data_IF_673988911036
#
_entry.id   IF_673988911036
#
_cell.length_a   1.000
_cell.length_b   1.000
_cell.length_c   1.000
_cell.angle_alpha   90.00
_cell.angle_beta   90.00
_cell.angle_gamma   90.00
#
_symmetry.space_group_name_H-M   'P 1'
#
loop_
_entity.id
_entity.type
_entity.pdbx_description
1 polymer ?
#
# COMPACT_ATOMS: atom_id res chain seq x y z
N UNK A 1 -6.67 -16.68 -18.65
CA UNK A 1 -6.82 -15.32 -19.34
C UNK A 1 -6.01 -14.98 -20.39
N UNK A 2 -4.26 -15.61 -20.34
CA UNK A 2 -3.79 -15.10 -21.83
C UNK A 2 -4.48 -15.48 -22.92
N UNK A 3 -5.19 -16.36 -23.38
CA UNK A 3 -6.10 -16.79 -24.11
C UNK A 3 -6.86 -15.99 -24.85
N UNK A 4 -7.63 -14.81 -24.35
CA UNK A 4 -8.35 -13.72 -24.46
C UNK A 4 -8.32 -12.63 -25.00
N UNK A 5 -6.96 -12.01 -24.75
CA UNK A 5 -6.37 -11.03 -25.35
C UNK A 5 -5.87 -10.81 -26.89
N UNK A 6 -5.91 -11.71 -27.27
CA UNK A 6 -5.46 -12.25 -29.11
C UNK A 6 -6.23 -10.87 -29.74
N UNK A 7 -7.27 -10.37 -29.20
CA UNK A 7 -8.28 -9.33 -30.54
C UNK A 7 -8.39 -8.12 -30.08
N UNK A 8 -7.38 -7.06 -30.13
CA UNK A 8 -7.92 -6.31 -30.06
C UNK A 8 -8.91 -5.00 -30.97
N UNK A 9 -10.29 -4.98 -29.85
CA UNK A 9 -10.96 -4.18 -30.48
C UNK A 9 -10.69 -2.49 -29.91
N UNK A 10 -10.45 -1.27 -31.13
CA UNK A 10 -10.72 0.35 -30.02
C UNK A 10 -11.06 0.69 -29.15
N UNK A 11 -11.38 -0.45 -27.94
CA UNK A 11 -12.30 0.03 -26.74
C UNK A 11 -11.72 -0.55 -25.87
N UNK A 12 -10.50 -1.46 -25.83
CA UNK A 12 -10.05 -1.67 -24.69
C UNK A 12 -8.74 -1.21 -23.98
N UNK A 13 -9.56 -0.07 -23.29
CA UNK A 13 -9.18 0.65 -22.78
C UNK A 13 -8.65 0.13 -21.40
N UNK A 14 -7.96 -0.80 -20.87
CA UNK A 14 -7.75 -1.28 -19.22
C UNK A 14 -5.81 -1.35 -19.35
N UNK A 15 -5.89 -1.29 -18.44
CA UNK A 15 -4.17 -1.54 -18.02
C UNK A 15 -3.98 -2.49 -18.44
N UNK A 16 -4.71 -4.03 -18.71
CA UNK A 16 -3.44 -4.79 -19.39
C UNK A 16 -3.22 -4.60 -21.19
N UNK A 17 -3.87 -3.42 -21.38
CA UNK A 17 -3.66 -3.09 -22.94
C UNK A 17 -1.79 -2.85 -22.95
N UNK A 18 -1.16 -1.87 -21.71
CA UNK A 18 -0.15 -1.33 -21.85
C UNK A 18 0.79 -2.02 -22.50
N UNK A 19 1.08 -3.53 -22.06
CA UNK A 19 1.94 -4.72 -22.64
C UNK A 19 1.70 -4.91 -24.37
N UNK A 20 0.66 -4.83 -24.51
CA UNK A 20 0.44 -5.14 -26.21
C UNK A 20 0.15 -3.94 -27.09
N UNK A 21 0.54 -2.76 -26.49
CA UNK A 21 0.47 -0.98 -26.92
C UNK A 21 1.45 -1.54 -27.69
N UNK A 22 1.87 -0.84 -29.28
CA UNK A 22 3.05 -0.77 -29.95
C UNK A 22 3.78 -0.17 -29.23
N UNK A 23 5.69 -0.52 -29.52
CA UNK A 23 6.51 0.05 -28.98
C UNK A 23 6.67 1.49 -29.36
N UNK A 24 6.01 2.37 -30.69
CA UNK A 24 6.08 3.54 -30.76
C UNK A 24 4.75 4.18 -29.83
N UNK A 25 3.63 3.64 -29.33
CA UNK A 25 2.91 3.91 -28.69
C UNK A 25 3.36 4.14 -27.01
N UNK A 26 3.84 2.94 -26.55
CA UNK A 26 4.89 2.97 -25.26
C UNK A 26 5.42 4.37 -24.91
N UNK A 27 6.37 4.37 -26.06
CA UNK A 27 7.49 5.72 -26.01
C UNK A 27 6.46 6.94 -26.46
N UNK A 28 5.66 7.00 -27.03
CA UNK A 28 4.69 8.12 -26.98
C UNK A 28 3.87 8.24 -25.16
N UNK A 29 3.92 7.64 -24.94
CA UNK A 29 3.04 7.19 -23.69
C UNK A 29 4.14 7.66 -22.18
N UNK A 30 5.56 7.58 -22.93
CA UNK A 30 6.78 7.35 -21.96
C UNK A 30 6.49 6.48 -20.63
N UNK A 31 5.67 5.30 -21.20
CA UNK A 31 5.92 4.25 -20.22
C UNK A 31 6.70 2.67 -20.49
N UNK A 32 7.56 2.93 -21.22
CA UNK A 32 8.61 2.18 -21.34
C UNK A 32 10.26 2.66 -21.09
N UNK A 33 11.18 2.44 -20.30
CA UNK A 33 12.57 2.64 -20.64
C UNK A 33 13.18 1.25 -21.58
N UNK A 34 14.16 1.69 -22.36
CA UNK A 34 14.31 0.20 -23.30
C UNK A 34 16.04 1.15 -23.40
N UNK A 35 16.79 0.01 -24.30
CA UNK A 35 18.11 -0.06 -24.47
C UNK A 35 19.00 0.37 -23.16
N UNK A 36 18.47 -0.21 -21.96
CA UNK A 36 19.32 -0.26 -20.54
C UNK A 36 20.45 -0.98 -20.27
N UNK A 37 21.53 -1.16 -20.12
CA UNK A 37 22.57 -1.75 -19.59
C UNK A 37 22.39 -1.98 -18.12
N UNK A 38 22.80 -3.11 -17.40
CA UNK A 38 22.94 -2.89 -15.86
C UNK A 38 24.50 -2.59 -15.38
N UNK A 39 24.80 -1.56 -14.63
CA UNK A 39 26.15 -0.90 -14.18
C UNK A 39 26.60 -1.57 -12.94
N UNK A 40 25.41 -1.51 -11.85
CA UNK A 40 26.09 -2.27 -10.53
C UNK A 40 24.68 -2.87 -9.90
N UNK A 41 24.97 -4.15 -8.74
CA UNK A 41 23.86 -4.39 -8.11
C UNK A 41 24.37 -4.35 -6.72
N UNK A 42 23.34 -3.92 -5.73
CA UNK A 42 23.55 -3.43 -4.32
C UNK A 42 22.81 -5.09 -3.96
N UNK A 43 23.57 -5.70 -3.01
CA UNK A 43 23.19 -7.07 -2.20
C UNK A 43 22.97 -6.33 -0.53
N UNK A 44 21.55 -7.37 0.01
CA UNK A 44 21.41 -7.47 0.96
C UNK A 44 22.94 -8.12 2.10
N UNK A 45 22.60 -8.32 3.50
CA UNK A 45 23.24 -8.64 4.24
C UNK A 45 23.56 -10.14 4.30
N UNK A 46 22.31 -10.83 3.62
CA UNK A 46 22.68 -12.16 3.07
C UNK A 46 23.79 -12.25 2.00
N UNK A 47 23.70 -11.38 1.41
CA UNK A 47 24.71 -11.34 0.22
C UNK A 47 23.84 -11.77 -1.47
N UNK A 48 22.60 -11.71 -1.05
CA UNK A 48 21.35 -12.04 -2.67
C UNK A 48 21.31 -10.47 -3.09
N UNK A 49 21.21 -10.38 -4.38
CA UNK A 49 20.96 -8.68 -4.95
C UNK A 49 19.53 -8.63 -4.54
N UNK A 50 19.44 -7.24 -4.15
CA UNK A 50 18.35 -7.00 -3.53
C UNK A 50 18.34 -5.20 -4.46
N UNK A 51 19.24 -4.67 -5.28
CA UNK A 51 19.01 -3.58 -6.17
C UNK A 51 19.50 -3.37 -7.25
N UNK A 52 19.42 -3.16 -8.33
CA UNK A 52 19.91 -3.36 -9.68
C UNK A 52 19.96 -1.60 -10.14
N UNK A 53 21.25 -1.41 -10.52
CA UNK A 53 21.46 0.09 -11.60
C UNK A 53 21.43 -0.17 -12.36
N UNK A 54 20.30 0.32 -13.57
CA UNK A 54 20.99 0.51 -15.33
C UNK A 54 21.06 1.75 -15.50
N UNK A 55 22.06 2.26 -16.60
CA UNK A 55 22.46 2.88 -17.44
C UNK A 55 21.79 3.29 -18.39
N UNK A 56 20.64 4.12 -18.94
CA UNK A 56 20.26 4.74 -20.18
C UNK A 56 21.56 4.53 -20.93
N UNK A 57 21.12 4.32 -22.83
CA UNK A 57 22.14 4.00 -23.92
C UNK A 57 22.16 5.33 -24.12
N UNK A 58 21.01 6.39 -24.02
CA UNK A 58 21.18 7.99 -24.63
C UNK A 58 20.07 8.68 -23.55
N UNK A 59 20.45 9.97 -23.77
CA UNK A 59 19.81 10.64 -22.89
C UNK A 59 18.53 10.12 -22.79
N UNK A 60 17.87 9.85 -22.45
CA UNK A 60 16.23 9.51 -22.08
C UNK A 60 15.60 10.60 -21.00
N UNK A 61 15.12 11.60 -21.87
CA UNK A 61 14.42 13.08 -21.09
C UNK A 61 13.68 12.68 -19.81
N UNK A 62 13.88 12.60 -18.49
CA UNK A 62 13.29 12.68 -17.23
C UNK A 62 11.35 13.24 -17.76
N UNK A 63 11.73 14.21 -18.30
CA UNK A 63 10.15 14.79 -18.58
C UNK A 63 9.05 14.31 -20.00
N UNK A 64 9.59 13.30 -20.65
CA UNK A 64 8.35 12.62 -21.23
C UNK A 64 8.16 11.36 -20.25
N UNK A 65 8.55 11.25 -19.26
CA UNK A 65 8.70 9.91 -18.58
C UNK A 65 7.36 9.71 -17.87
N UNK A 66 6.46 8.64 -17.61
CA UNK A 66 5.44 8.83 -16.53
C UNK A 66 6.02 7.86 -15.62
N UNK A 67 7.36 7.35 -15.84
CA UNK A 67 8.08 6.46 -14.12
C UNK A 67 8.28 7.76 -13.14
N UNK A 68 8.16 7.57 -11.88
CA UNK A 68 8.37 7.91 -10.74
C UNK A 68 9.21 7.18 -9.78
N UNK A 69 9.83 7.70 -9.45
CA UNK A 69 9.90 7.03 -7.49
C UNK A 69 9.08 6.05 -6.58
N UNK A 70 9.05 5.19 -6.84
CA UNK A 70 8.34 4.10 -5.63
C UNK A 70 7.47 3.36 -6.44
N UNK A 71 7.42 3.74 -8.04
CA UNK A 71 6.62 3.24 -8.88
C UNK A 71 6.67 1.01 -9.03
N UNK A 72 5.63 0.63 -9.08
CA UNK A 72 6.19 -1.36 -9.27
C UNK A 72 6.54 -0.92 -10.60
N UNK A 73 6.84 -1.64 -10.91
CA UNK A 73 7.60 -2.39 -12.42
C UNK A 73 8.51 -3.10 -12.68
N UNK A 74 8.09 -3.95 -13.98
CA UNK A 74 8.79 -5.07 -14.37
C UNK A 74 9.77 -4.70 -15.00
N UNK A 75 10.95 -5.28 -14.92
CA UNK A 75 12.93 -5.84 -15.58
C UNK A 75 12.95 -6.85 -16.13
N UNK A 76 12.98 -6.89 -17.49
CA UNK A 76 13.05 -8.12 -18.51
C UNK A 76 13.95 -7.75 -19.36
N UNK A 77 15.11 -8.67 -19.90
CA UNK A 77 16.07 -8.86 -20.47
C UNK A 77 15.49 -8.86 -22.52
N UNK A 78 16.06 -8.50 -23.48
CA UNK A 78 15.69 -8.47 -24.83
C UNK A 78 16.52 -8.66 -25.64
N UNK A 79 17.07 -9.28 -26.85
CA UNK A 79 18.13 -8.86 -27.53
C UNK A 79 17.96 -7.27 -28.54
N UNK A 80 19.05 -7.02 -28.86
CA UNK A 80 19.57 -5.82 -29.49
C UNK A 80 18.25 -5.95 -31.12
N UNK A 81 18.50 -6.57 -31.89
CA UNK A 81 17.58 -6.79 -32.91
C UNK A 81 16.02 -7.17 -32.47
N UNK A 82 15.64 -7.09 -31.49
CA UNK A 82 14.52 -7.69 -31.19
C UNK A 82 13.53 -6.28 -30.37
N UNK A 83 12.20 -6.63 -30.84
CA UNK A 83 11.25 -5.62 -29.96
C UNK A 83 10.97 -5.78 -28.49
N UNK A 84 11.42 -5.11 -27.46
CA UNK A 84 10.92 -5.14 -26.50
C UNK A 84 9.12 -5.97 -26.31
N UNK A 85 9.31 -6.79 -25.34
CA UNK A 85 7.98 -7.56 -24.94
C UNK A 85 8.12 -8.40 -23.81
N UNK A 86 7.52 -7.67 -22.97
CA UNK A 86 7.37 -8.25 -21.84
C UNK A 86 6.48 -9.57 -21.33
N UNK A 87 5.81 -10.03 -22.35
CA UNK A 87 5.24 -11.29 -22.26
C UNK A 87 5.55 -12.34 -23.18
N UNK A 88 6.72 -11.92 -23.49
CA UNK A 88 7.64 -13.30 -24.15
C UNK A 88 9.14 -13.69 -23.43
N UNK A 89 9.28 -12.79 -22.34
CA UNK A 89 10.25 -12.90 -21.47
C UNK A 89 9.78 -13.20 -20.10
N UNK A 90 10.75 -13.82 -19.17
CA UNK A 90 11.11 -13.79 -17.84
C UNK A 90 10.87 -12.18 -16.96
N UNK A 91 10.23 -11.86 -16.10
CA UNK A 91 10.34 -10.44 -15.59
C UNK A 91 10.47 -10.51 -14.30
N UNK A 92 11.25 -9.41 -13.76
CA UNK A 92 11.59 -9.16 -12.59
C UNK A 92 11.00 -8.32 -11.84
N UNK A 93 9.98 -8.18 -10.65
CA UNK A 93 9.31 -7.02 -10.25
C UNK A 93 10.80 -6.45 -9.40
N UNK A 94 9.88 -4.99 -9.74
CA UNK A 94 10.92 -4.19 -9.10
C UNK A 94 9.75 -3.30 -8.52
N UNK A 95 10.82 -2.18 -7.47
CA UNK A 95 10.22 -1.23 -7.32
C UNK A 95 11.11 0.38 -7.40
N UNK A 96 11.09 1.40 -8.03
CA UNK A 96 11.59 2.77 -8.51
C UNK A 96 12.46 3.32 -7.27
N UNK A 97 13.68 3.18 -6.99
CA UNK A 97 14.22 3.95 -6.21
C UNK A 97 14.49 5.43 -5.86
N UNK A 98 15.04 5.02 -7.27
CA UNK A 98 15.84 6.93 -7.78
C UNK A 98 15.82 6.62 -9.59
N UNK A 99 15.52 7.90 -10.18
CA UNK A 99 15.63 8.07 -11.30
C UNK A 99 16.88 9.40 -11.26
N UNK A 100 17.26 9.13 -12.57
CA UNK A 100 18.70 10.50 -12.34
C UNK A 100 18.58 10.83 -13.90
N UNK A 101 19.05 11.61 -14.57
CA UNK A 101 19.92 11.71 -15.71
C UNK A 101 20.43 10.92 -16.75
N UNK A 102 20.83 9.89 -16.21
CA UNK A 102 21.43 9.03 -16.58
C UNK A 102 21.35 7.68 -16.45
N UNK A 103 20.71 7.39 -15.55
CA UNK A 103 19.55 6.07 -15.22
C UNK A 103 19.02 5.47 -14.02
N UNK A 104 18.15 4.57 -14.03
CA UNK A 104 17.22 4.34 -12.63
C UNK A 104 17.70 3.42 -11.97
N UNK A 105 17.76 3.71 -10.75
CA UNK A 105 18.07 2.72 -9.56
C UNK A 105 16.36 1.47 -9.07
N UNK A 106 16.71 0.29 -9.46
CA UNK A 106 15.53 -0.25 -9.11
C UNK A 106 15.80 -1.57 -7.70
N UNK A 107 14.55 -1.37 -6.74
CA UNK A 107 14.80 -2.27 -5.59
C UNK A 107 14.49 -3.60 -5.93
N UNK A 108 14.48 -5.03 -6.08
CA UNK A 108 14.08 -6.13 -6.87
C UNK A 108 12.68 -6.28 -5.30
N UNK A 109 11.35 -6.46 -6.05
CA UNK A 109 10.62 -7.15 -5.02
C UNK A 109 10.83 -8.36 -3.82
N UNK A 110 11.51 -9.32 -4.66
CA UNK A 110 12.19 -10.27 -3.78
C UNK A 110 13.75 -10.94 -4.06
N UNK A 111 14.41 -10.56 -3.38
CA UNK A 111 15.81 -10.50 -3.45
C UNK A 111 16.55 -11.86 -4.25
N UNK A 112 17.34 -11.51 -5.07
CA UNK A 112 18.04 -13.12 -5.74
C UNK A 112 18.93 -13.91 -5.50
N UNK A 113 18.77 -14.94 -4.72
CA UNK A 113 19.85 -15.57 -4.50
C UNK A 113 21.41 -15.82 -5.64
N UNK A 114 20.56 -16.25 -6.66
CA UNK A 114 21.25 -16.01 -8.14
C UNK A 114 21.34 -14.71 -8.79
N UNK A 115 22.69 -14.44 -9.10
CA UNK A 115 23.24 -13.36 -9.90
C UNK A 115 23.17 -13.80 -11.27
N UNK A 116 23.24 -14.74 -11.58
CA UNK A 116 23.45 -15.26 -12.58
C UNK A 116 22.36 -15.60 -13.82
N UNK A 117 20.84 -15.02 -12.82
CA UNK A 117 19.68 -14.50 -13.41
C UNK A 117 19.76 -13.29 -14.42
N UNK A 118 20.36 -12.61 -14.06
CA UNK A 118 21.13 -11.39 -14.53
C UNK A 118 22.30 -10.90 -15.82
N UNK A 119 23.36 -12.02 -15.67
CA UNK A 119 24.10 -12.08 -16.54
C UNK A 119 23.45 -12.67 -18.05
N UNK A 120 23.18 -11.50 -18.84
CA UNK A 120 23.17 -12.23 -20.25
C UNK A 120 24.21 -11.57 -21.38
N UNK A 121 23.93 -12.72 -22.78
CA UNK A 121 24.64 -13.35 -23.52
C UNK A 121 25.29 -11.33 -23.91
N UNK A 122 26.26 -11.26 -24.92
CA UNK A 122 26.84 -9.74 -25.67
C UNK A 122 25.42 -9.58 -26.87
N UNK A 123 24.98 -8.18 -27.09
CA UNK A 123 23.99 -7.89 -27.75
C UNK A 123 22.72 -7.73 -26.92
N UNK A 124 22.62 -7.91 -25.82
CA UNK A 124 21.13 -7.89 -24.78
C UNK A 124 21.39 -6.35 -24.24
N UNK A 125 20.07 -6.00 -23.68
CA UNK A 125 19.34 -4.95 -23.07
C UNK A 125 18.44 -5.47 -22.80
N UNK A 126 18.57 -3.93 -21.53
CA UNK A 126 17.26 -4.43 -20.77
C UNK A 126 16.08 -3.63 -20.60
N UNK A 127 14.53 -3.82 -20.43
CA UNK A 127 13.55 -2.85 -20.75
C UNK A 127 12.60 -3.37 -19.21
N UNK A 128 12.70 -1.70 -18.85
CA UNK A 128 11.11 -1.30 -17.72
C UNK A 128 9.88 -1.07 -18.08
N UNK A 129 9.09 -1.79 -17.53
CA UNK A 129 7.67 -1.12 -18.35
C UNK A 129 6.64 -1.23 -16.42
N UNK A 130 5.91 -1.02 -16.36
CA UNK A 130 4.85 -0.56 -15.57
C UNK A 130 4.44 -1.89 -15.18
N UNK A 131 4.24 -2.57 -13.68
CA UNK A 131 3.79 -3.96 -13.58
C UNK A 131 2.31 -3.94 -13.61
N UNK A 132 1.83 -4.56 -14.56
CA UNK A 132 0.25 -5.04 -14.88
C UNK A 132 -0.48 -5.74 -13.70
N UNK A 133 0.50 -6.68 -13.95
CA UNK A 133 0.03 -7.53 -12.93
C UNK A 133 -0.25 -6.80 -11.24
N UNK A 134 -0.79 -5.79 -11.49
CA UNK A 134 -0.87 -4.77 -10.27
C UNK A 134 -1.64 -5.68 -8.70
N UNK A 135 -1.03 -5.82 -7.95
CA UNK A 135 -1.64 -6.05 -6.63
C UNK A 135 -3.40 -5.73 -6.37
N UNK A 136 -3.68 -4.36 -7.24
CA UNK A 136 -4.84 -3.98 -6.90
C UNK A 136 -5.56 -4.88 -7.22
N UNK A 137 -5.50 -5.40 -8.45
CA UNK A 137 -6.72 -6.54 -9.26
C UNK A 137 -7.15 -7.41 -7.86
N UNK A 138 -5.81 -8.31 -7.86
CA UNK A 138 -5.52 -8.98 -7.03
C UNK A 138 -6.17 -8.68 -5.56
N UNK A 139 -6.06 -7.65 -4.98
CA UNK A 139 -6.81 -7.10 -3.78
C UNK A 139 -8.39 -6.80 -4.16
N UNK A 140 -8.71 -6.37 -4.97
CA UNK A 140 -10.07 -6.22 -5.42
C UNK A 140 -10.73 -7.62 -5.01
N UNK A 141 -10.09 -8.68 -5.81
CA UNK A 141 -10.68 -10.20 -6.04
C UNK A 141 -11.13 -10.48 -4.06
N UNK A 142 -9.70 -10.64 -4.02
CA UNK A 142 -9.57 -10.97 -2.30
C UNK A 142 -10.60 -10.20 -1.20
N UNK A 143 -10.34 -8.80 -1.42
CA UNK A 143 -11.66 -7.60 -0.86
C UNK A 143 -12.99 -8.74 -1.15
N UNK A 144 -13.25 -8.57 -2.56
CA UNK A 144 -14.45 -8.98 -2.46
C UNK A 144 -14.91 -10.45 -1.86
N UNK A 145 -13.93 -11.62 -1.86
CA UNK A 145 -13.98 -12.81 -1.08
C UNK A 145 -14.19 -12.70 0.22
N UNK A 146 -13.27 -11.89 0.72
CA UNK A 146 -13.56 -11.44 2.49
C UNK A 146 -15.09 -11.00 2.52
N UNK A 147 -15.87 -10.34 1.61
CA UNK A 147 -16.67 -9.37 1.65
C UNK A 147 -17.77 -11.10 1.99
N UNK A 148 -17.59 -11.49 0.80
CA UNK A 148 -18.74 -12.93 0.74
C UNK A 148 -18.45 -14.28 1.80
N UNK A 149 -17.56 -14.02 2.41
CA UNK A 149 -17.30 -14.77 3.62
C UNK A 149 -17.81 -14.20 4.94
N UNK A 150 -17.75 -13.06 4.89
CA UNK A 150 -18.03 -12.13 6.11
C UNK A 150 -19.72 -12.68 6.17
N UNK A 151 -19.95 -12.56 8.11
CA UNK A 151 -21.48 -12.75 8.62
C UNK A 151 -22.40 -11.77 8.09
N UNK A 152 -23.45 -12.46 7.68
CA UNK A 152 -24.68 -11.62 7.34
C UNK A 152 -25.04 -10.53 8.20
N UNK A 153 -24.44 -10.65 9.18
CA UNK A 153 -24.66 -8.79 9.88
C UNK A 153 -24.03 -7.98 9.50
N UNK A 154 -22.60 -8.35 8.91
CA UNK A 154 -21.74 -7.31 8.45
C UNK A 154 -22.10 -6.58 7.40
N UNK A 155 -22.48 -7.64 6.27
CA UNK A 155 -22.66 -8.01 4.93
C UNK A 155 -24.12 -6.74 4.80
N UNK A 156 -25.07 -6.49 5.60
CA UNK A 156 -26.04 -6.09 5.72
C UNK A 156 -25.99 -4.76 6.38
N UNK A 157 -24.89 -4.54 6.87
CA UNK A 157 -24.57 -3.26 7.64
C UNK A 157 -23.84 -2.27 6.39
N UNK A 158 -22.75 -2.91 5.86
CA UNK A 158 -22.27 -2.41 4.65
C UNK A 158 -22.92 -2.06 3.30
N UNK A 159 -23.94 -3.14 3.22
CA UNK A 159 -25.00 -2.74 2.30
C UNK A 159 -26.27 -1.66 2.48
N UNK A 160 -25.95 -1.36 3.52
CA UNK A 160 -27.03 -0.65 4.79
C UNK A 160 -28.44 -1.54 4.68
N UNK A 161 -28.40 -2.25 4.48
CA UNK A 161 -29.90 -3.28 4.88
C UNK A 161 -30.02 -3.19 6.07
N UNK A 162 -29.15 -2.63 6.86
CA UNK A 162 -29.48 -2.67 8.83
C UNK A 162 -28.84 -1.02 9.31
N UNK A 163 -29.59 -0.68 10.21
CA UNK A 163 -28.68 0.40 10.96
C UNK A 163 -27.60 0.17 11.45
N UNK A 164 -26.46 1.12 12.01
CA UNK A 164 -25.38 1.09 12.88
C UNK A 164 -26.28 0.65 14.04
N UNK A 165 -25.24 -0.17 14.96
CA UNK A 165 -25.64 -0.13 16.45
C UNK A 165 -25.20 0.95 17.49
N UNK A 166 -25.91 1.63 18.01
CA UNK A 166 -25.83 2.66 18.97
C UNK A 166 -26.04 2.37 20.56
N UNK A 167 -25.08 2.50 21.61
CA UNK A 167 -25.31 2.29 22.75
C UNK A 167 -25.03 3.49 23.43
N UNK A 168 -25.55 3.94 24.06
CA UNK A 168 -25.57 5.43 24.78
C UNK A 168 -25.44 5.41 26.10
N UNK A 169 -25.21 3.81 26.47
CA UNK A 169 -24.69 4.09 28.13
C UNK A 169 -23.24 3.92 27.69
N UNK A 170 -22.81 3.86 26.95
CA UNK A 170 -21.03 4.31 26.56
C UNK A 170 -20.75 5.30 26.92
N UNK A 171 -19.85 6.10 27.88
CA UNK A 171 -19.36 7.60 27.78
C UNK A 171 -18.07 7.87 27.97
N UNK A 172 -17.78 8.57 26.82
CA UNK A 172 -15.98 9.27 26.88
C UNK A 172 -15.78 9.14 28.71
N UNK A 173 -14.32 8.97 28.74
CA UNK A 173 -13.84 9.30 29.86
C UNK A 173 -12.57 10.59 30.17
N UNK A 174 -12.31 11.24 28.56
CA UNK A 174 -11.72 12.29 28.62
C UNK A 174 -12.47 13.51 28.42
N UNK A 175 -11.53 14.61 28.36
CA UNK A 175 -12.31 16.01 27.92
C UNK A 175 -11.54 16.29 26.82
N UNK A 176 -11.99 16.96 25.68
CA UNK A 176 -11.63 17.00 24.33
C UNK A 176 -12.31 18.55 23.58
N UNK A 177 -13.20 19.28 24.86
CA UNK A 177 -13.71 20.68 24.33
C UNK A 177 -14.40 20.43 23.20
N UNK A 178 -14.45 21.30 22.04
CA UNK A 178 -15.34 21.52 21.58
C UNK A 178 -15.87 20.40 20.08
N UNK A 179 -15.08 19.49 21.02
CA UNK A 179 -15.11 17.96 20.49
C UNK A 179 -15.77 16.78 20.89
N UNK A 180 -16.29 17.14 22.13
CA UNK A 180 -16.74 16.60 22.81
C UNK A 180 -17.92 15.66 22.70
N UNK A 181 -18.56 16.39 21.92
CA UNK A 181 -19.63 15.55 21.48
C UNK A 181 -19.67 14.60 19.71
N UNK A 182 -18.45 14.68 19.35
CA UNK A 182 -18.05 14.13 18.51
C UNK A 182 -17.56 13.24 18.71
N UNK A 183 -16.86 13.26 19.96
CA UNK A 183 -15.87 12.13 20.40
C UNK A 183 -17.17 10.73 21.33
N UNK A 184 -17.81 11.52 22.00
CA UNK A 184 -18.98 11.20 22.85
C UNK A 184 -19.65 10.16 21.70
N UNK A 185 -20.52 10.46 20.60
CA UNK A 185 -21.12 9.71 19.64
C UNK A 185 -20.14 8.73 18.86
N UNK A 186 -18.47 9.10 18.46
CA UNK A 186 -17.89 7.75 18.01
C UNK A 186 -17.74 6.70 19.11
N UNK A 187 -17.74 7.41 20.24
CA UNK A 187 -17.42 6.29 21.59
C UNK A 187 -18.81 5.29 21.56
N UNK A 188 -19.92 5.76 21.40
CA UNK A 188 -20.77 4.96 21.72
C UNK A 188 -21.48 4.46 20.21
N UNK A 189 -21.03 4.54 19.01
CA UNK A 189 -21.08 3.74 17.94
C UNK A 189 -20.34 2.26 17.96
N UNK A 190 -21.20 1.36 18.00
CA UNK A 190 -20.50 0.11 18.29
C UNK A 190 -20.00 -0.78 16.75
N UNK A 191 -20.43 -0.31 15.40
CA UNK A 191 -20.37 -0.42 14.31
C UNK A 191 -19.37 0.45 13.51
N UNK A 192 -20.61 1.27 12.86
CA UNK A 192 -20.15 2.49 12.22
C UNK A 192 -20.57 4.06 11.97
N UNK A 193 -19.60 4.78 12.12
CA UNK A 193 -19.68 6.00 12.20
C UNK A 193 -18.92 7.18 11.07
N UNK A 194 -19.93 7.87 10.97
CA UNK A 194 -19.23 9.05 9.78
C UNK A 194 -19.30 9.99 10.29
N UNK A 195 -17.99 10.85 10.03
CA UNK A 195 -17.84 12.18 10.27
C UNK A 195 -17.28 12.71 8.81
N UNK A 196 -18.48 14.27 8.69
CA UNK A 196 -18.97 14.62 8.08
C UNK A 196 -18.58 16.15 7.94
N UNK A 197 -17.31 16.78 7.39
CA UNK A 197 -17.21 17.96 7.98
C UNK A 197 -16.15 18.83 6.60
N UNK A 198 -16.44 19.75 6.21
CA UNK A 198 -15.92 20.79 5.14
C UNK A 198 -14.35 20.39 5.43
N UNK A 199 -13.46 21.24 4.22
CA UNK A 199 -12.38 20.89 4.27
C UNK A 199 -11.48 22.02 5.62
N UNK A 200 -10.56 22.06 6.21
CA UNK A 200 -10.47 22.63 7.48
C UNK A 200 -11.15 23.18 8.81
N UNK A 201 -12.08 22.39 8.78
CA UNK A 201 -12.87 22.11 10.25
C UNK A 201 -11.97 20.97 11.30
N UNK A 202 -10.85 20.84 10.87
CA UNK A 202 -9.72 19.92 12.00
C UNK A 202 -10.22 18.13 11.56
N UNK A 203 -10.97 17.73 11.37
CA UNK A 203 -11.21 16.46 11.24
C UNK A 203 -10.06 15.36 11.20
N UNK A 204 -9.01 15.40 10.67
CA UNK A 204 -8.03 14.71 10.72
C UNK A 204 -6.69 15.84 12.36
N UNK A 205 -7.23 16.34 11.84
CA UNK A 205 -5.69 17.33 13.06
C UNK A 205 -6.43 17.14 15.04
N UNK A 206 -7.83 17.23 14.92
CA UNK A 206 -8.43 17.26 15.99
C UNK A 206 -9.22 15.83 16.13
N UNK A 207 -10.35 15.83 15.07
CA UNK A 207 -10.99 14.84 15.14
C UNK A 207 -11.00 13.22 15.30
N UNK A 208 -9.96 13.16 14.35
CA UNK A 208 -9.04 11.84 14.42
C UNK A 208 -8.06 11.60 15.75
N UNK A 209 -7.76 12.45 15.99
CA UNK A 209 -6.63 12.49 17.30
C UNK A 209 -7.48 12.16 18.47
N UNK A 210 -8.63 12.96 18.64
CA UNK A 210 -9.17 12.99 19.94
C UNK A 210 -10.13 11.62 20.23
N UNK A 211 -10.54 11.62 18.85
CA UNK A 211 -11.38 9.83 18.69
C UNK A 211 -10.29 8.71 19.12
N UNK A 212 -8.92 8.74 18.39
CA UNK A 212 -7.91 7.82 19.07
C UNK A 212 -7.46 8.30 20.49
N UNK A 213 -7.34 9.30 21.01
CA UNK A 213 -6.84 9.34 22.79
C UNK A 213 -7.77 8.57 23.59
N UNK A 214 -9.56 8.90 23.09
CA UNK A 214 -10.34 8.38 23.60
C UNK A 214 -10.49 6.92 23.69
N UNK A 215 -10.30 6.51 22.85
CA UNK A 215 -9.88 4.92 22.65
C UNK A 215 -9.00 4.41 23.60
N UNK A 216 -7.78 4.82 23.13
CA UNK A 216 -6.17 4.76 24.30
C UNK A 216 -6.71 4.85 25.62
N UNK A 217 -7.78 5.51 26.54
CA UNK A 217 -8.00 5.22 27.43
C UNK A 217 -8.24 3.68 28.03
N UNK A 218 -8.46 3.22 27.08
CA UNK A 218 -8.41 1.77 27.41
C UNK A 218 -7.31 1.28 27.30
N UNK A 219 -6.56 0.73 28.26
CA UNK A 219 -5.22 0.02 27.91
C UNK A 219 -5.10 -1.25 27.29
N UNK A 220 -6.31 -1.96 26.38
CA UNK A 220 -6.53 -2.79 26.21
C UNK A 220 -6.59 -2.83 24.55
N UNK A 221 -7.08 -1.58 24.28
CA UNK A 221 -7.98 -0.92 22.74
C UNK A 221 -6.50 -0.78 22.05
N UNK A 222 -6.47 -1.30 20.78
CA UNK A 222 -5.86 -0.98 19.45
C UNK A 222 -6.77 -0.52 18.02
N UNK A 223 -6.10 0.21 17.72
CA UNK A 223 -6.43 1.36 16.57
C UNK A 223 -5.64 1.02 15.52
N UNK A 224 -6.43 1.29 14.59
CA UNK A 224 -6.07 1.32 13.20
C UNK A 224 -6.39 2.79 12.69
N UNK A 225 -5.26 3.06 11.77
CA UNK A 225 -5.28 4.45 11.19
C UNK A 225 -4.83 4.54 10.16
N UNK A 226 -6.08 4.61 9.19
CA UNK A 226 -6.42 4.64 7.60
C UNK A 226 -6.09 5.47 7.06
N UNK A 227 -5.27 6.18 5.54
CA UNK A 227 -5.88 7.01 4.60
C UNK A 227 -5.24 6.37 2.78
N UNK A 228 -6.27 7.62 2.07
CA UNK A 228 -5.96 7.07 0.77
C UNK A 228 -4.41 7.07 0.41
N UNK A 229 -3.78 8.41 0.42
CA UNK A 229 -2.61 8.57 0.01
C UNK A 229 -1.61 8.21 1.34
N UNK A 230 0.27 7.62 0.73
CA UNK A 230 0.87 7.65 1.61
C UNK A 230 0.99 9.25 2.32
N UNK A 231 0.90 10.79 1.43
CA UNK A 231 1.18 12.24 2.24
C UNK A 231 0.15 11.74 3.37
N UNK A 232 -1.22 11.44 3.29
CA UNK A 232 -2.28 11.52 3.97
C UNK A 232 -1.65 10.96 5.61
N UNK A 233 -1.22 9.61 5.22
CA UNK A 233 -1.01 9.11 6.53
C UNK A 233 0.60 9.40 7.43
N UNK A 234 1.24 10.04 6.23
CA UNK A 234 2.81 10.71 6.90
C UNK A 234 1.72 12.39 7.76
N UNK A 235 0.90 12.65 7.91
CA UNK A 235 0.47 13.99 8.19
C UNK A 235 -0.17 13.25 9.61
N UNK A 236 -0.95 11.78 9.59
CA UNK A 236 -1.41 11.23 10.74
C UNK A 236 -0.09 11.15 11.54
N UNK A 237 1.10 10.59 11.07
CA UNK A 237 2.19 9.80 12.06
C UNK A 237 2.84 11.58 12.43
N UNK A 238 2.64 12.24 11.67
CA UNK A 238 2.99 14.06 12.42
C UNK A 238 2.67 13.91 13.57
N UNK A 239 1.02 13.72 13.89
CA UNK A 239 0.15 14.27 14.88
C UNK A 239 -0.11 13.32 15.59
N UNK A 240 0.87 11.99 15.75
CA UNK A 240 1.24 11.05 16.49
C UNK A 240 2.28 11.24 17.38
N UNK A 241 3.06 11.69 16.64
CA UNK A 241 4.94 12.46 17.18
C UNK A 241 4.96 13.41 18.16
N UNK A 242 4.07 14.60 17.53
CA UNK A 242 3.47 15.41 18.49
C UNK A 242 2.80 15.16 19.31
N UNK A 243 1.84 14.25 19.55
CA UNK A 243 1.37 13.92 20.66
C UNK A 243 1.57 12.70 21.91
N UNK A 244 3.36 12.22 20.95
CA UNK A 244 4.00 11.38 21.88
C UNK A 244 3.36 9.93 22.21
N UNK A 245 2.56 9.63 20.89
CA UNK A 245 1.48 8.16 21.15
C UNK A 245 2.78 7.14 19.93
N UNK A 246 3.28 6.25 20.30
CA UNK A 246 3.78 5.38 20.14
C UNK A 246 3.01 4.62 18.81
N UNK A 247 3.28 4.16 17.19
CA UNK A 247 2.91 3.54 16.52
C UNK A 247 4.23 2.78 15.76
N UNK A 248 3.10 1.77 14.88
CA UNK A 248 3.74 0.87 13.54
C UNK A 248 3.02 1.42 12.42
N UNK A 249 4.09 2.24 11.25
CA UNK A 249 3.50 2.22 10.03
C UNK A 249 3.67 1.10 9.06
N UNK A 250 2.88 0.60 8.38
CA UNK A 250 2.63 -0.31 7.15
C UNK A 250 2.84 0.40 6.16
N UNK A 251 4.04 -0.26 5.47
CA UNK A 251 4.26 0.51 4.09
C UNK A 251 5.95 0.29 3.77
N UNK A 252 6.08 1.32 2.79
CA UNK A 252 7.70 0.59 2.20
C UNK A 252 8.17 2.16 2.64
N UNK A 253 9.71 1.85 2.64
CA UNK A 253 10.25 2.97 3.45
C UNK A 253 10.70 3.89 1.97
N UNK A 254 10.35 3.75 0.59
CA UNK A 254 10.12 4.53 -0.60
C UNK A 254 9.05 5.38 -0.80
N UNK A 255 7.86 5.01 -0.34
CA UNK A 255 6.79 5.39 -0.34
C UNK A 255 5.85 6.26 1.28
N UNK A 256 7.24 6.50 2.30
CA UNK A 256 7.31 6.92 3.59
C UNK A 256 7.90 7.77 3.77
N UNK A 257 7.62 9.19 4.41
CA UNK A 257 8.34 10.03 4.71
C UNK A 257 9.68 9.79 6.07
N UNK A 258 11.09 9.90 5.84
CA UNK A 258 12.04 9.47 6.13
C UNK A 258 11.70 9.74 7.95
N UNK A 259 11.18 10.95 8.16
CA UNK A 259 11.16 11.30 9.60
C UNK A 259 10.52 10.29 10.73
N UNK A 260 9.58 9.37 9.70
CA UNK A 260 9.06 8.23 10.06
C UNK A 260 9.97 6.78 9.92
N UNK A 261 10.42 6.77 9.51
CA UNK A 261 11.12 5.48 8.95
C UNK A 261 11.49 4.35 9.94
N UNK A 262 12.14 4.84 11.37
CA UNK A 262 11.90 4.07 12.77
C UNK A 262 10.64 3.71 13.19
N UNK A 263 9.59 4.15 12.57
CA UNK A 263 8.35 3.48 13.07
C UNK A 263 7.64 3.00 11.64
N UNK A 264 8.13 2.56 10.52
CA UNK A 264 8.02 1.27 9.79
C UNK A 264 8.17 -0.27 10.39
N UNK A 265 7.48 -0.87 10.45
CA UNK A 265 7.12 -2.01 10.75
C UNK A 265 8.43 -2.95 10.07
N UNK A 266 8.70 -2.87 8.84
CA UNK A 266 10.30 -3.32 8.16
C UNK A 266 11.17 -3.46 9.09
N UNK A 267 11.30 -1.90 9.60
CA UNK A 267 12.71 -1.46 10.34
C UNK A 267 12.65 -1.88 11.60
N UNK A 268 11.65 -1.64 12.92
CA UNK A 268 10.85 -1.67 13.47
C UNK A 268 11.41 -3.86 13.91
N UNK A 269 11.29 -4.90 13.06
CA UNK A 269 11.11 -6.20 12.84
C UNK A 269 12.94 -6.72 12.30
N UNK A 270 13.80 -5.74 11.67
CA UNK A 270 14.99 -5.51 11.72
C UNK A 270 15.96 -6.76 12.42
N UNK A 271 15.82 -6.34 13.84
CA UNK A 271 16.45 -6.57 14.56
C UNK A 271 16.13 -8.39 14.76
N UNK A 272 14.68 -8.62 14.85
CA UNK A 272 13.93 -10.05 15.21
C UNK A 272 14.59 -11.28 14.44
N UNK A 273 14.66 -11.96 15.18
CA UNK A 273 15.44 -13.58 14.66
C UNK A 273 14.32 -14.87 14.48
N UNK A 274 13.34 -14.55 14.57
CA UNK A 274 12.25 -15.53 14.87
C UNK A 274 11.22 -14.80 14.62
N UNK A 275 10.02 -15.93 13.69
CA UNK A 275 8.72 -15.43 13.81
C UNK A 275 8.11 -14.75 15.14
N UNK A 276 8.27 -15.37 16.38
CA UNK A 276 8.04 -15.54 17.58
C UNK A 276 7.66 -13.95 17.97
N UNK A 277 9.41 -13.28 17.75
CA UNK A 277 9.65 -12.01 17.68
C UNK A 277 9.09 -10.78 17.03
N UNK A 278 8.74 -11.41 15.62
CA UNK A 278 8.22 -10.44 15.10
C UNK A 278 6.14 -10.27 15.47
N UNK A 279 6.29 -11.30 15.63
CA UNK A 279 4.27 -11.75 16.57
C UNK A 279 4.77 -10.63 17.81
N UNK A 280 5.24 -10.73 18.88
CA UNK A 280 5.60 -9.82 20.19
C UNK A 280 5.44 -8.83 19.35
N UNK A 281 6.66 -8.00 18.77
CA UNK A 281 6.39 -6.41 18.39
C UNK A 281 4.74 -6.12 17.68
N UNK A 282 4.68 -7.04 17.14
CA UNK A 282 3.22 -6.60 16.70
C UNK A 282 2.11 -6.50 17.71
N UNK A 283 2.02 -7.84 18.66
CA UNK A 283 0.95 -7.69 19.33
C UNK A 283 0.87 -6.72 20.32
N UNK A 284 2.68 -6.27 21.06
CA UNK A 284 2.82 -5.21 22.01
C UNK A 284 2.49 -3.88 21.54
N UNK A 285 2.38 -3.10 19.92
CA UNK A 285 2.02 -2.36 19.52
C UNK A 285 0.55 -2.19 19.62
N UNK A 286 0.13 -0.84 19.98
CA UNK A 286 -1.32 -0.34 19.95
C UNK A 286 -1.90 0.16 19.08
N UNK A 287 -1.45 0.89 18.50
CA UNK A 287 -1.44 2.13 17.00
C UNK A 287 -0.55 1.80 16.49
N UNK A 288 -1.92 1.52 14.78
CA UNK A 288 -1.18 1.25 13.44
C UNK A 288 -1.33 2.23 12.40
N UNK A 289 -0.60 2.40 11.75
CA UNK A 289 -0.98 3.65 10.35
C UNK A 289 -0.49 3.09 8.78
N UNK A 290 -1.24 3.16 7.99
CA UNK A 290 -1.22 2.60 6.76
C UNK A 290 -1.86 3.23 5.99
N UNK A 291 -2.10 3.25 4.11
CA UNK A 291 -2.75 3.56 3.89
C UNK A 291 -3.53 2.07 3.08
N UNK A 292 -4.91 2.30 2.34
CA UNK A 292 -5.28 1.33 2.41
C UNK A 292 -4.85 0.37 1.14
N UNK A 293 -4.44 0.63 0.43
CA UNK A 293 -3.71 -0.23 -0.66
C UNK A 293 -2.36 -1.20 0.11
N UNK A 294 -1.78 -0.46 0.85
CA UNK A 294 -0.84 -1.08 2.27
C UNK A 294 -1.18 -2.40 2.83
N UNK A 295 -2.55 -1.63 3.85
CA UNK A 295 -2.75 -2.85 4.27
C UNK A 295 -3.59 -4.37 3.92
N UNK A 296 -4.38 -3.69 2.42
CA UNK A 296 -4.97 -4.76 1.62
C UNK A 296 -4.08 -5.81 1.66
N UNK A 297 -2.38 -5.23 0.93
CA UNK A 297 -1.58 -5.99 0.69
C UNK A 297 -0.96 -6.88 1.76
N UNK A 298 -0.88 -6.54 2.85
CA UNK A 298 -0.76 -6.89 4.73
C UNK A 298 -1.87 -7.73 4.97
N UNK A 299 -2.64 -7.82 4.57
CA UNK A 299 -4.01 -8.32 5.24
C UNK A 299 -4.09 -9.88 6.48
N UNK A 300 -3.02 -10.24 6.15
CA UNK A 300 -2.90 -10.89 7.11
C UNK A 300 -2.12 -10.65 8.53
N UNK A 301 -2.70 -9.49 8.51
CA UNK A 301 -1.96 -8.41 9.85
C UNK A 301 -3.20 -8.95 10.24
N UNK A 302 -4.83 -8.86 10.07
CA UNK A 302 -5.92 -9.48 11.08
C UNK A 302 -5.91 -10.63 11.34
N UNK A 303 -4.73 -11.76 11.20
CA UNK A 303 -4.96 -12.65 11.83
C UNK A 303 -3.97 -12.45 13.08
N UNK A 304 -3.04 -11.81 13.22
CA UNK A 304 -2.24 -11.60 14.44
C UNK A 304 -2.45 -10.48 15.38
N UNK A 305 -3.22 -9.60 14.41
CA UNK A 305 -3.81 -8.64 15.83
C UNK A 305 -5.18 -8.45 15.34
N UNK A 306 -5.70 -7.77 16.89
CA UNK A 306 -7.09 -7.27 16.37
C UNK A 306 -7.19 -5.98 16.75
N UNK A 307 -8.12 -5.53 15.73
CA UNK A 307 -8.04 -3.95 16.16
C UNK A 307 -9.44 -3.45 16.69
N UNK A 308 -9.96 -3.05 17.74
CA UNK A 308 -11.00 -2.94 18.29
C UNK A 308 -11.37 -1.32 17.81
N UNK A 309 -10.75 -0.36 17.04
CA UNK A 309 -11.27 0.82 16.09
C UNK A 309 -10.38 0.75 15.28
N UNK A 310 -11.46 0.73 13.91
CA UNK A 310 -10.46 1.49 12.69
C UNK A 310 -10.74 3.33 12.46
N UNK A 311 -9.85 4.47 12.07
CA UNK A 311 -10.12 4.90 11.53
C UNK A 311 -9.67 5.24 10.02
N UNK A 312 -10.81 5.98 9.44
CA UNK A 312 -10.30 5.76 7.83
C UNK A 312 -10.42 7.44 7.25
N UNK A 313 -9.15 8.08 7.37
CA UNK A 313 -9.45 9.06 6.74
C UNK A 313 -9.53 9.70 5.36
N UNK A 314 -10.04 10.81 4.77
CA UNK A 314 -10.52 10.88 3.36
C UNK A 314 -11.41 9.33 2.27
N UNK A 315 -11.95 8.91 3.52
CA UNK A 315 -12.90 7.77 2.83
C UNK A 315 -13.33 7.98 1.50
N UNK A 316 -14.17 9.16 1.22
CA UNK A 316 -14.41 9.47 0.15
C UNK A 316 -13.73 9.02 -1.12
N UNK A 317 -11.97 9.27 -1.26
CA UNK A 317 -10.93 8.91 -1.78
C UNK A 317 -10.87 7.56 -2.55
N UNK A 318 -11.63 6.46 -1.73
CA UNK A 318 -11.23 5.04 -1.38
C UNK A 318 -12.11 4.27 -2.47
N UNK A 319 -11.70 3.54 -3.27
CA UNK A 319 -12.53 2.71 -4.01
C UNK A 319 -13.57 1.74 -3.30
N UNK A 320 -14.79 1.65 -3.43
CA UNK A 320 -15.63 1.23 -2.32
C UNK A 320 -15.07 -0.57 -2.33
N UNK A 321 -14.42 -1.07 -3.22
CA UNK A 321 -14.03 -2.42 -3.59
C UNK A 321 -13.16 -2.92 -2.15
N UNK A 322 -11.77 -2.07 -2.16
CA UNK A 322 -10.84 -1.32 -1.14
C UNK A 322 -11.56 -1.49 0.31
N UNK A 323 -12.48 -0.35 0.15
CA UNK A 323 -12.91 -0.23 1.83
C UNK A 323 -13.69 -1.89 1.94
N UNK A 324 -14.77 -2.16 1.39
CA UNK A 324 -15.18 -3.11 1.49
C UNK A 324 -14.52 -4.59 2.18
N UNK A 325 -13.34 -4.60 1.23
CA UNK A 325 -12.18 -5.94 1.68
C UNK A 325 -12.14 -5.45 2.98
N UNK A 326 -11.35 -4.54 3.71
CA UNK A 326 -11.08 -4.10 5.24
C UNK A 326 -11.95 -4.28 6.00
N UNK A 327 -13.20 -3.76 6.08
CA UNK A 327 -14.25 -3.67 6.28
C UNK A 327 -15.01 -4.96 7.10
N UNK A 328 -14.82 -6.12 5.99
CA UNK A 328 -15.11 -7.35 6.24
C UNK A 328 -13.75 -8.31 6.59
N UNK A 329 -12.87 -7.82 6.35
CA UNK A 329 -11.72 -8.87 6.92
C UNK A 329 -11.51 -9.10 8.45
N UNK A 330 -11.99 -8.38 9.07
CA UNK A 330 -12.05 -8.59 10.94
C UNK A 330 -13.22 -9.67 11.10
N UNK A 331 -12.53 -10.71 10.81
CA UNK A 331 -13.10 -11.63 12.10
C UNK A 331 -12.88 -12.17 13.19
N UNK A 332 -13.98 -12.26 14.45
CA UNK A 332 -13.97 -12.94 15.72
C UNK A 332 -13.61 -12.09 16.17
N UNK A 333 -15.36 -11.40 17.59
CA UNK A 333 -14.93 -10.41 18.57
C UNK A 333 -15.16 -9.28 18.55
N UNK A 334 -16.07 -8.58 18.78
CA UNK A 334 -16.79 -7.48 19.22
C UNK A 334 -16.47 -6.23 18.08
N UNK A 335 -17.88 -6.75 17.37
CA UNK A 335 -18.44 -5.76 16.08
C UNK A 335 -17.79 -4.72 16.29
N UNK A 336 -16.69 -3.67 16.08
CA UNK A 336 -16.17 -2.53 16.24
C UNK A 336 -15.21 -2.62 15.12
N UNK A 337 -15.97 -1.45 14.48
CA UNK A 337 -14.69 -0.73 13.34
C UNK A 337 -14.86 0.89 13.27
#
# INVERSE_FOLDING_TARGET
LLSKVGNKTKDDSGFAAIWLDTLEDKRAAGNIYEELTISSFGQNKDGMVESISLNFAREQSADTSNFRKGDIVILYPYKADATPNACAQMVNRASIKEITTEGVELVLRNSQTDRQVFDTPDGTFWAIEHDMFESSSRALYSAMHSFLSASKQRRDLILSQRQPTIDEHVHMRGEYGAFNTLVERAKQSRDLFLVIGPPGTGKTSFGLLNILKEELTDPHSNVLLLSYTNRAVDEICSKLVESQIDFLRIGSPLNCDEAYHDHLLSERVQQCRSSKEVKDVISGMRVFCATTAALNANIHLFKIKHFDLAVIDESSQILEPHLIGLLSAQSGGRDAI
#
